data_IF_797306079049
#
_entry.id   IF_797306079049
#
_cell.length_a   1.000
_cell.length_b   1.000
_cell.length_c   1.000
_cell.angle_alpha   90.00
_cell.angle_beta   90.00
_cell.angle_gamma   90.00
#
_symmetry.space_group_name_H-M   'P 1'
#
loop_
_entity.id
_entity.type
_entity.pdbx_description
1 polymer ?
#
# COMPACT_ATOMS: atom_id res chain seq x y z
N UNK A 1 -29.16 -44.34 27.10
CA UNK A 1 -28.49 -42.75 27.45
C UNK A 1 -29.35 -41.63 28.04
N UNK A 2 -30.86 -41.83 28.21
CA UNK A 2 -31.07 -40.84 28.77
C UNK A 2 -31.33 -40.35 30.47
N UNK A 3 -31.66 -41.64 31.19
CA UNK A 3 -31.20 -41.94 32.48
C UNK A 3 -30.03 -41.88 32.87
N UNK A 4 -28.64 -41.53 32.24
CA UNK A 4 -27.29 -40.92 32.65
C UNK A 4 -27.42 -39.60 32.83
N UNK A 5 -28.09 -39.27 31.37
CA UNK A 5 -27.81 -37.65 31.38
C UNK A 5 -28.94 -36.92 32.55
N UNK A 6 -29.84 -37.71 32.87
CA UNK A 6 -30.83 -36.90 34.09
C UNK A 6 -30.09 -37.37 35.55
N UNK A 7 -29.03 -38.40 35.39
CA UNK A 7 -28.50 -38.69 36.61
C UNK A 7 -26.94 -37.53 36.78
N UNK A 8 -27.24 -37.25 35.69
CA UNK A 8 -25.69 -36.33 35.91
C UNK A 8 -26.58 -34.52 35.96
N UNK A 9 -27.19 -34.60 35.63
CA UNK A 9 -28.03 -33.43 35.80
C UNK A 9 -28.19 -33.23 37.38
N UNK A 10 -29.10 -34.36 38.09
CA UNK A 10 -29.53 -34.06 39.40
C UNK A 10 -28.12 -34.00 40.32
N UNK A 11 -26.63 -34.27 39.82
CA UNK A 11 -25.56 -34.73 40.54
C UNK A 11 -25.20 -33.16 40.71
N UNK A 12 -25.80 -32.44 39.31
CA UNK A 12 -24.68 -31.63 39.50
C UNK A 12 -25.44 -30.08 40.29
N UNK A 13 -26.97 -30.28 39.95
CA UNK A 13 -27.72 -29.65 41.01
C UNK A 13 -27.75 -29.64 42.72
N UNK A 14 -27.11 -30.64 42.79
CA UNK A 14 -26.96 -31.26 44.46
C UNK A 14 -25.76 -30.47 44.88
N UNK A 15 -24.34 -30.65 44.26
CA UNK A 15 -23.43 -30.17 44.40
C UNK A 15 -23.13 -28.55 43.66
N UNK A 16 -24.60 -27.71 43.94
CA UNK A 16 -24.26 -26.31 43.44
C UNK A 16 -23.04 -25.31 43.55
N UNK A 17 -22.68 -25.25 44.95
CA UNK A 17 -21.25 -24.52 44.72
C UNK A 17 -19.81 -25.10 43.97
N UNK A 18 -19.55 -26.33 44.07
CA UNK A 18 -18.45 -27.19 43.21
C UNK A 18 -19.30 -27.25 41.82
N UNK A 19 -20.31 -26.82 41.49
CA UNK A 19 -20.36 -27.32 39.98
C UNK A 19 -20.24 -25.30 39.65
N UNK A 20 -21.24 -24.81 40.40
CA UNK A 20 -20.72 -22.98 40.35
C UNK A 20 -19.17 -22.61 39.72
N UNK A 21 -18.35 -22.77 40.86
CA UNK A 21 -16.94 -22.82 40.97
C UNK A 21 -16.12 -23.49 39.56
N UNK A 22 -16.25 -24.65 39.29
CA UNK A 22 -15.64 -24.99 37.75
C UNK A 22 -16.83 -24.65 36.71
N UNK A 23 -17.83 -24.34 37.09
CA UNK A 23 -18.38 -23.84 35.34
C UNK A 23 -18.07 -22.44 35.45
N UNK A 24 -17.54 -21.71 36.48
CA UNK A 24 -17.21 -20.34 36.18
C UNK A 24 -16.24 -19.92 36.02
N UNK A 25 -15.10 -21.04 36.13
CA UNK A 25 -13.37 -21.10 35.81
C UNK A 25 -13.56 -21.37 34.34
N UNK A 26 -14.53 -22.14 34.03
CA UNK A 26 -14.70 -22.65 32.07
C UNK A 26 -14.94 -21.54 31.62
N UNK A 27 -16.12 -20.55 32.00
CA UNK A 27 -17.08 -20.08 31.31
C UNK A 27 -16.03 -18.65 31.25
N UNK A 28 -15.14 -18.23 32.51
CA UNK A 28 -14.06 -16.64 32.36
C UNK A 28 -13.23 -17.15 30.98
N UNK A 29 -12.41 -18.44 31.25
CA UNK A 29 -11.50 -18.80 30.47
C UNK A 29 -12.08 -18.82 28.49
N UNK A 30 -13.64 -19.54 28.52
CA UNK A 30 -13.78 -19.30 27.19
C UNK A 30 -14.04 -17.87 26.73
N UNK A 31 -14.76 -17.21 27.57
CA UNK A 31 -14.98 -15.26 27.78
C UNK A 31 -13.70 -15.10 27.38
N UNK A 32 -12.69 -15.10 27.79
CA UNK A 32 -11.58 -14.23 27.82
C UNK A 32 -10.51 -15.20 26.10
N UNK A 33 -10.64 -16.40 26.44
CA UNK A 33 -10.23 -16.78 24.61
C UNK A 33 -11.28 -16.16 23.46
N UNK A 34 -12.59 -15.76 23.64
CA UNK A 34 -13.07 -15.39 22.88
C UNK A 34 -13.16 -14.09 22.27
N UNK A 35 -12.99 -12.89 23.50
CA UNK A 35 -12.37 -11.76 23.80
C UNK A 35 -11.15 -11.52 22.88
N UNK A 36 -10.20 -12.41 23.36
CA UNK A 36 -8.75 -12.59 22.56
C UNK A 36 -9.12 -12.48 21.00
N UNK A 37 -9.50 -13.49 20.53
CA UNK A 37 -9.56 -13.90 19.00
C UNK A 37 -10.20 -12.82 18.40
N UNK A 38 -11.60 -12.42 19.28
CA UNK A 38 -12.68 -10.86 18.42
C UNK A 38 -11.73 -9.53 18.43
N UNK A 39 -11.19 -9.74 19.52
CA UNK A 39 -9.78 -8.38 19.23
C UNK A 39 -8.60 -8.59 18.62
N UNK A 40 -8.25 -9.76 18.61
CA UNK A 40 -7.17 -9.74 17.50
C UNK A 40 -7.39 -9.38 16.00
N UNK A 41 -8.74 -10.50 15.95
CA UNK A 41 -9.65 -10.26 14.66
C UNK A 41 -9.90 -9.08 13.92
N UNK A 42 -10.42 -8.05 15.11
CA UNK A 42 -10.94 -6.83 14.59
C UNK A 42 -8.99 -5.79 14.10
N UNK A 43 -8.57 -6.32 15.16
CA UNK A 43 -7.01 -5.44 14.87
C UNK A 43 -6.94 -5.49 13.25
N UNK A 44 -6.82 -7.21 13.20
CA UNK A 44 -6.10 -7.69 12.23
C UNK A 44 -6.74 -6.44 10.82
N UNK A 45 -7.70 -6.81 10.63
CA UNK A 45 -9.11 -6.46 9.79
C UNK A 45 -8.38 -4.68 9.59
N UNK A 46 -8.69 -4.02 10.54
CA UNK A 46 -8.25 -2.48 10.73
C UNK A 46 -6.79 -2.52 10.73
N UNK A 47 -5.96 -2.92 10.22
CA UNK A 47 -4.77 -2.55 10.27
C UNK A 47 -4.15 -2.99 8.56
N UNK A 48 -5.03 -4.22 8.44
CA UNK A 48 -5.11 -4.88 7.04
C UNK A 48 -5.80 -3.16 5.83
N UNK A 49 -6.80 -3.07 6.45
CA UNK A 49 -7.53 -2.06 5.67
C UNK A 49 -7.01 -0.54 5.89
N UNK A 50 -6.24 -0.07 6.76
CA UNK A 50 -5.32 1.13 7.32
C UNK A 50 -3.90 0.61 5.72
N UNK A 51 -3.57 -0.21 5.81
CA UNK A 51 -2.06 -0.64 4.64
C UNK A 51 -2.49 -0.45 3.53
N UNK A 52 -3.47 -1.07 3.04
CA UNK A 52 -4.33 -1.41 1.75
C UNK A 52 -4.93 0.09 1.24
N UNK A 53 -5.79 0.61 2.09
CA UNK A 53 -6.33 1.76 1.76
C UNK A 53 -5.85 2.89 1.65
N UNK A 54 -4.62 3.17 2.60
CA UNK A 54 -3.87 4.10 2.31
C UNK A 54 -2.21 4.19 2.03
N UNK A 55 -1.98 3.00 1.06
CA UNK A 55 -0.60 3.16 0.43
C UNK A 55 -0.68 2.09 -0.44
N UNK A 56 -0.66 1.05 -0.45
CA UNK A 56 -0.41 -0.49 -1.49
C UNK A 56 -1.71 -0.83 -2.23
N UNK A 57 -2.63 -0.35 -2.03
CA UNK A 57 -4.10 -0.91 -2.77
C UNK A 57 -4.23 -2.28 -2.33
N UNK A 58 -5.17 -3.47 -2.70
CA UNK A 58 -5.51 -4.51 -2.72
C UNK A 58 -4.40 -5.55 -3.49
N UNK A 59 -4.22 -5.12 -4.75
CA UNK A 59 -3.28 -5.80 -5.74
C UNK A 59 -2.45 -4.78 -6.18
N UNK A 60 -1.17 -5.36 -6.48
CA UNK A 60 -0.04 -4.58 -7.44
C UNK A 60 0.33 -4.95 -8.54
N UNK A 61 0.32 -4.55 -9.59
CA UNK A 61 1.41 -4.98 -10.81
C UNK A 61 2.92 -4.28 -11.27
N UNK A 62 3.64 -5.10 -10.97
CA UNK A 62 5.05 -4.89 -11.38
C UNK A 62 5.75 -5.83 -12.46
N UNK A 63 6.97 -5.00 -13.06
CA UNK A 63 7.82 -5.50 -14.24
C UNK A 63 8.26 -7.25 -13.68
N UNK A 64 8.31 -7.92 -14.21
CA UNK A 64 9.08 -8.93 -13.72
C UNK A 64 11.00 -8.62 -13.15
N UNK A 65 10.52 -9.10 -11.90
CA UNK A 65 12.18 -9.26 -10.91
C UNK A 65 12.30 -7.60 -10.02
N UNK A 66 11.70 -7.03 -10.34
CA UNK A 66 11.36 -5.31 -9.67
C UNK A 66 10.84 -5.34 -8.21
N UNK A 67 10.04 -6.31 -7.75
CA UNK A 67 10.18 -6.70 -6.10
C UNK A 67 11.21 -6.90 -5.62
N UNK A 68 12.69 -8.02 -6.34
CA UNK A 68 13.83 -8.37 -5.90
C UNK A 68 14.14 -7.06 -5.70
N UNK A 69 14.30 -5.96 -6.73
CA UNK A 69 15.30 -4.83 -6.34
C UNK A 69 14.42 -3.67 -6.07
N UNK A 70 13.61 -3.69 -5.28
CA UNK A 70 12.41 -2.94 -4.39
C UNK A 70 13.19 -1.84 -3.90
N UNK A 71 14.44 -2.35 -3.51
CA UNK A 71 15.27 -1.01 -2.21
C UNK A 71 15.57 -0.13 -3.04
N UNK A 72 16.18 -0.78 -4.40
CA UNK A 72 17.02 0.44 -5.16
C UNK A 72 16.50 1.26 -6.73
N UNK A 73 15.03 1.20 -6.11
CA UNK A 73 14.05 1.82 -7.00
C UNK A 73 14.29 1.66 -8.73
N UNK A 74 14.42 0.38 -9.38
CA UNK A 74 15.02 0.52 -10.64
C UNK A 74 14.14 1.09 -11.67
N UNK A 75 14.41 2.30 -11.96
CA UNK A 75 14.19 2.84 -13.10
C UNK A 75 14.10 2.56 -14.69
N UNK A 76 15.13 1.21 -14.86
CA UNK A 76 15.35 -0.11 -15.77
C UNK A 76 14.12 -0.65 -16.16
N UNK A 77 13.42 -0.97 -15.05
CA UNK A 77 13.22 -2.00 -14.77
C UNK A 77 11.55 -1.81 -14.76
N UNK A 78 11.21 -0.24 -15.19
CA UNK A 78 9.85 0.33 -15.24
C UNK A 78 8.69 -0.47 -16.49
N UNK A 79 7.56 -0.30 -16.80
CA UNK A 79 7.01 -0.69 -17.84
C UNK A 79 6.91 0.14 -18.69
N UNK A 80 6.79 0.08 -20.15
CA UNK A 80 6.42 1.18 -20.98
C UNK A 80 5.24 1.30 -21.26
N UNK A 81 4.77 2.89 -21.99
CA UNK A 81 3.19 3.21 -21.78
C UNK A 81 2.47 1.93 -22.98
N UNK A 82 2.93 1.44 -24.10
CA UNK A 82 2.07 0.24 -24.50
C UNK A 82 1.73 -0.92 -24.05
N UNK A 83 3.07 -1.54 -22.92
CA UNK A 83 2.92 -2.10 -21.59
C UNK A 83 1.20 -2.18 -20.96
N UNK A 84 1.83 -0.90 -20.17
CA UNK A 84 0.44 -0.14 -19.16
C UNK A 84 -0.83 0.10 -19.90
N UNK A 85 -0.67 1.03 -20.91
CA UNK A 85 -2.54 0.68 -21.82
C UNK A 85 -2.96 -0.62 -22.07
N UNK A 86 -2.08 -1.71 -22.61
CA UNK A 86 -2.61 -3.02 -22.24
C UNK A 86 -3.26 -3.53 -20.87
N UNK A 87 -2.58 -3.02 -20.05
CA UNK A 87 -2.67 -3.60 -18.89
C UNK A 87 -4.19 -2.86 -17.81
N UNK A 88 -4.09 -1.85 -18.73
CA UNK A 88 -5.47 -1.04 -18.21
C UNK A 88 -6.79 -1.41 -19.21
N UNK A 89 -6.59 -1.83 -20.28
CA UNK A 89 -7.37 -2.11 -21.21
C UNK A 89 -8.03 -3.84 -20.21
N UNK A 90 -7.23 -4.26 -19.75
CA UNK A 90 -7.18 -5.76 -19.22
C UNK A 90 -8.13 -5.67 -18.07
N UNK A 91 -7.72 -4.43 -17.00
CA UNK A 91 -8.57 -4.05 -16.10
C UNK A 91 -9.75 -3.45 -16.14
N UNK A 92 -9.53 -2.76 -17.57
CA UNK A 92 -11.06 -2.58 -17.94
C UNK A 92 -12.40 -3.29 -17.91
N UNK A 93 -11.81 -4.93 -18.65
CA UNK A 93 -12.07 -5.31 -18.99
C UNK A 93 -12.98 -6.67 -17.47
N UNK A 94 -12.59 -6.22 -16.29
CA UNK A 94 -12.75 -7.34 -15.07
C UNK A 94 -13.52 -6.45 -14.59
N UNK A 95 -14.92 -6.73 -13.80
CA UNK A 95 -15.88 -6.09 -13.43
C UNK A 95 -15.68 -6.29 -11.86
N UNK A 96 -14.44 -6.69 -11.17
CA UNK A 96 -14.36 -7.16 -10.01
C UNK A 96 -13.31 -6.19 -9.37
N UNK A 97 -12.83 -4.88 -10.24
CA UNK A 97 -11.72 -4.08 -10.49
C UNK A 97 -12.45 -3.07 -10.43
N UNK A 98 -12.01 -2.14 -9.37
CA UNK A 98 -12.96 -0.59 -8.67
C UNK A 98 -12.28 0.01 -9.60
N UNK A 99 -11.05 0.41 -9.30
CA UNK A 99 -9.79 1.41 -10.02
C UNK A 99 -8.58 0.62 -9.71
N UNK A 100 -7.62 1.95 -10.18
CA UNK A 100 -6.32 1.01 -10.66
C UNK A 100 -5.91 3.13 -10.40
N UNK A 101 -4.45 2.99 -10.00
CA UNK A 101 -3.79 4.24 -9.89
C UNK A 101 -2.16 3.54 -10.47
N UNK A 102 -1.82 4.33 -11.59
CA UNK A 102 0.00 3.16 -11.86
C UNK A 102 0.76 4.81 -11.32
N UNK A 103 1.76 4.88 -11.15
CA UNK A 103 3.21 5.37 -9.76
C UNK A 103 4.16 4.98 -10.72
N UNK A 104 5.10 6.13 -10.94
CA UNK A 104 6.59 6.22 -10.47
C UNK A 104 7.13 6.64 -9.50
N UNK A 105 7.97 5.70 -9.23
CA UNK A 105 8.78 5.61 -7.78
C UNK A 105 10.11 5.60 -8.00
N UNK A 106 10.70 6.68 -7.42
CA UNK A 106 11.80 6.91 -7.79
C UNK A 106 12.79 7.59 -6.25
N UNK A 107 13.48 7.72 -6.26
CA UNK A 107 14.96 7.83 -5.00
C UNK A 107 15.29 9.25 -5.51
N UNK A 108 15.21 10.18 -4.37
CA UNK A 108 16.01 11.56 -5.02
C UNK A 108 16.57 11.87 -3.28
N UNK A 109 17.45 12.83 -4.18
CA UNK A 109 18.02 13.93 -2.75
C UNK A 109 16.62 15.64 -2.63
N UNK A 110 16.29 15.24 -1.47
CA UNK A 110 15.72 16.45 -1.08
C UNK A 110 16.54 17.56 -0.47
N UNK A 111 16.35 18.63 -0.68
CA UNK A 111 17.17 20.13 -0.31
C UNK A 111 15.84 21.02 0.13
N UNK A 112 16.23 21.65 1.32
CA UNK A 112 15.78 22.99 1.49
C UNK A 112 16.58 23.98 1.64
N UNK A 113 17.32 24.14 0.69
CA UNK A 113 18.98 24.58 0.61
C UNK A 113 19.78 25.00 1.55
N UNK A 114 19.20 24.29 2.54
CA UNK A 114 19.92 24.24 3.86
C UNK A 114 20.84 23.30 4.36
N UNK A 115 19.88 22.17 4.07
CA UNK A 115 20.48 20.63 4.48
C UNK A 115 19.67 19.48 3.24
N UNK A 116 20.36 18.84 3.48
CA UNK A 116 20.13 17.58 2.23
C UNK A 116 19.56 16.06 2.96
N UNK A 117 18.72 15.59 2.39
CA UNK A 117 18.37 14.20 2.91
C UNK A 117 17.72 13.38 1.78
N UNK A 118 17.98 11.79 1.69
CA UNK A 118 17.14 11.25 0.61
C UNK A 118 15.52 11.26 1.20
N UNK A 119 14.71 11.41 -0.04
CA UNK A 119 13.80 10.96 0.01
C UNK A 119 12.98 10.21 -1.08
N UNK A 120 12.13 8.99 -0.89
CA UNK A 120 11.34 8.16 -1.96
C UNK A 120 10.02 9.00 -2.65
N UNK A 121 10.47 9.03 -3.05
CA UNK A 121 8.84 9.81 -4.40
C UNK A 121 8.20 8.66 -5.13
N UNK A 122 6.86 9.31 -5.17
CA UNK A 122 6.15 8.31 -5.89
C UNK A 122 4.92 9.50 -6.85
N UNK A 123 5.55 9.16 -8.17
CA UNK A 123 5.24 10.22 -9.28
C UNK A 123 3.25 9.42 -9.20
N UNK A 124 2.29 10.33 -9.44
CA UNK A 124 0.86 9.73 -8.93
C UNK A 124 -0.22 10.75 -9.77
N UNK A 125 -1.09 9.94 -10.54
CA UNK A 125 -2.32 10.69 -10.79
C UNK A 125 -3.28 11.64 -9.58
N UNK A 126 -3.26 12.28 -8.95
CA UNK A 126 -3.88 12.83 -7.88
C UNK A 126 -5.79 11.72 -7.78
N UNK A 127 -6.05 12.09 -8.33
CA UNK A 127 -7.97 11.56 -8.92
C UNK A 127 -7.66 10.23 -8.64
N UNK A 128 -7.00 9.12 -9.77
CA UNK A 128 -6.77 8.04 -9.61
C UNK A 128 -6.47 7.24 -8.31
N UNK A 129 -5.27 7.98 -7.89
CA UNK A 129 -4.90 7.32 -6.53
C UNK A 129 -5.86 7.47 -5.52
N UNK A 130 -6.45 8.78 -4.96
CA UNK A 130 -7.58 8.92 -3.96
C UNK A 130 -8.79 7.93 -4.13
N UNK A 131 -9.17 7.56 -6.02
CA UNK A 131 -9.91 6.28 -5.98
C UNK A 131 -9.43 4.74 -5.74
N UNK A 132 -8.38 4.71 -5.51
CA UNK A 132 -7.53 3.44 -5.40
C UNK A 132 -6.72 3.25 -4.12
N UNK A 133 -7.01 4.68 -3.34
CA UNK A 133 -6.48 4.51 -2.00
C UNK A 133 -7.67 5.52 -1.38
N UNK A 134 -8.89 5.47 -0.51
CA UNK A 134 -9.91 6.21 -0.15
C UNK A 134 -9.09 7.09 1.21
N UNK A 135 -7.88 6.34 1.77
CA UNK A 135 -7.85 6.56 3.25
C UNK A 135 -5.98 7.52 2.61
N UNK A 136 -6.09 7.54 1.87
CA UNK A 136 -4.88 8.45 0.97
C UNK A 136 -4.67 9.88 1.51
N UNK A 137 -5.73 10.81 1.28
CA UNK A 137 -6.01 11.72 1.49
C UNK A 137 -6.24 12.50 3.16
N UNK A 138 -6.92 10.83 3.63
CA UNK A 138 -7.01 11.40 5.27
C UNK A 138 -5.34 11.78 5.63
N UNK A 139 -4.43 10.90 5.26
CA UNK A 139 -3.32 11.07 5.85
C UNK A 139 -2.67 12.17 5.66
N UNK A 140 -3.14 13.31 5.00
CA UNK A 140 -2.48 14.39 4.35
C UNK A 140 -3.31 15.14 5.46
N UNK A 141 -1.98 15.81 6.97
CA UNK A 141 -2.60 16.68 8.30
C UNK A 141 -2.84 17.51 7.82
N UNK A 142 -2.11 18.35 7.17
CA UNK A 142 -1.82 19.83 6.88
C UNK A 142 -1.46 20.08 5.56
N UNK A 143 -1.89 21.73 4.92
CA UNK A 143 -2.25 21.82 3.43
C UNK A 143 -2.64 21.32 2.57
N UNK A 144 -2.79 21.40 1.46
CA UNK A 144 -3.70 21.08 0.52
C UNK A 144 -3.88 19.69 0.21
N UNK A 145 -5.33 19.16 0.95
CA UNK A 145 -5.45 16.91 0.05
C UNK A 145 -5.42 16.96 -1.42
N UNK A 146 -5.00 18.03 -2.14
CA UNK A 146 -4.26 17.63 -3.09
C UNK A 146 -3.00 17.56 -3.84
N UNK A 147 -2.60 17.13 -5.01
CA UNK A 147 -1.09 16.81 -5.12
C UNK A 147 -1.36 17.60 -6.70
N UNK A 148 -0.97 18.90 -6.95
CA UNK A 148 -0.88 19.41 -8.29
C UNK A 148 0.01 19.64 -8.43
N UNK A 149 0.19 20.22 -10.06
CA UNK A 149 1.98 20.61 -10.81
C UNK A 149 2.59 21.52 -9.98
N UNK A 150 3.85 21.06 -10.24
CA UNK A 150 5.29 22.15 -9.52
C UNK A 150 4.80 21.91 -7.61
N UNK A 151 4.09 21.27 -7.14
CA UNK A 151 4.22 21.04 -5.41
C UNK A 151 3.98 19.35 -5.35
N UNK A 152 4.61 18.95 -3.94
CA UNK A 152 4.82 17.93 -3.58
C UNK A 152 4.05 17.59 -1.74
N UNK A 153 3.52 16.70 -1.76
CA UNK A 153 3.22 16.07 -0.10
C UNK A 153 4.64 15.36 0.46
N UNK A 154 5.00 16.23 1.92
CA UNK A 154 6.04 15.40 2.47
C UNK A 154 5.80 14.84 3.26
N UNK A 155 6.53 13.71 3.86
CA UNK A 155 6.81 12.89 5.08
C UNK A 155 6.66 13.89 6.01
N UNK A 156 5.95 13.70 7.29
CA UNK A 156 5.88 14.08 8.43
C UNK A 156 7.40 14.42 8.95
N UNK A 157 8.29 13.51 9.27
CA UNK A 157 9.56 12.73 9.13
C UNK A 157 10.45 13.91 8.81
N UNK A 158 10.12 14.14 7.20
CA UNK A 158 11.01 15.37 6.67
C UNK A 158 10.72 16.79 6.84
N UNK A 159 9.73 16.82 7.03
CA UNK A 159 8.88 18.09 7.76
C UNK A 159 9.64 18.70 8.91
N UNK A 160 9.75 17.84 10.22
CA UNK A 160 10.06 18.02 11.18
C UNK A 160 11.65 18.01 11.17
N UNK A 161 12.44 17.23 10.47
CA UNK A 161 13.70 17.21 10.23
C UNK A 161 14.14 18.07 9.86
N UNK A 162 13.84 18.28 8.81
CA UNK A 162 14.33 20.21 7.85
C UNK A 162 14.05 21.00 8.20
N UNK A 163 13.12 21.43 8.78
CA UNK A 163 11.68 22.39 9.42
C UNK A 163 11.51 23.52 8.41
N UNK A 164 10.76 22.21 7.38
CA UNK A 164 9.85 22.35 6.22
C UNK A 164 8.17 22.58 6.57
N UNK A 165 8.00 23.40 6.30
CA UNK A 165 6.49 23.61 6.01
C UNK A 165 5.64 23.48 5.14
N UNK A 166 4.53 23.44 5.15
CA UNK A 166 3.50 23.52 3.72
C UNK A 166 3.55 25.03 3.35
N UNK A 167 3.80 25.31 1.93
CA UNK A 167 3.82 26.48 1.25
C UNK A 167 5.58 26.91 1.04
N UNK A 168 6.57 26.29 1.75
CA UNK A 168 7.74 26.39 1.27
C UNK A 168 8.22 25.86 0.12
N UNK A 169 9.37 26.21 -0.56
CA UNK A 169 9.86 25.92 -1.56
C UNK A 169 11.32 24.73 -1.19
N UNK A 170 11.04 23.66 -1.99
CA UNK A 170 11.94 23.10 -2.21
C UNK A 170 13.00 22.64 -3.04
N UNK A 171 14.20 21.92 -3.05
CA UNK A 171 14.68 20.96 -4.38
C UNK A 171 14.70 19.67 -4.12
N UNK A 172 13.98 19.12 -5.81
CA UNK A 172 13.97 17.32 -6.00
C UNK A 172 15.27 17.56 -6.23
N UNK A 173 16.26 16.49 -5.99
CA UNK A 173 17.38 15.97 -7.18
C UNK A 173 17.28 14.48 -7.28
N UNK A 174 17.30 13.95 -8.23
CA UNK A 174 16.84 12.78 -9.21
C UNK A 174 17.98 12.53 -10.08
N UNK A 175 18.24 10.83 -9.91
CA UNK A 175 19.30 10.95 -11.35
C UNK A 175 17.97 9.78 -12.08
N UNK A 176 18.10 10.11 -13.07
CA UNK A 176 17.33 9.16 -14.15
C UNK A 176 17.74 8.09 -14.66
N UNK A 177 17.07 7.31 -15.36
CA UNK A 177 17.89 5.69 -15.95
C UNK A 177 19.03 5.58 -16.46
N UNK A 178 19.38 6.74 -17.26
CA UNK A 178 21.15 6.80 -18.13
C UNK A 178 22.00 7.70 -17.14
N UNK A 179 21.68 7.40 -15.78
CA UNK A 179 22.60 8.39 -14.34
C UNK A 179 22.74 9.99 -14.72
N UNK A 180 22.07 10.31 -15.61
CA UNK A 180 22.15 11.87 -15.41
C UNK A 180 21.27 12.69 -14.35
N UNK A 181 21.92 13.48 -13.90
CA UNK A 181 21.26 14.46 -12.42
C UNK A 181 20.54 15.01 -13.15
N UNK A 182 19.38 15.24 -12.81
CA UNK A 182 18.48 16.81 -13.03
C UNK A 182 17.45 17.29 -11.76
N UNK A 183 17.60 18.36 -11.24
CA UNK A 183 16.59 18.87 -10.27
C UNK A 183 15.48 19.38 -10.39
N UNK A 184 14.25 19.76 -9.62
CA UNK A 184 13.13 20.36 -9.90
C UNK A 184 13.03 21.36 -8.56
N UNK A 185 12.57 22.44 -8.69
CA UNK A 185 11.84 23.26 -7.36
C UNK A 185 10.57 22.83 -7.51
N UNK A 186 10.24 22.43 -6.11
CA UNK A 186 8.95 22.44 -5.76
C UNK A 186 8.07 22.79 -4.57
N UNK A 187 6.73 23.31 -4.89
CA UNK A 187 6.52 24.00 -3.50
C UNK A 187 5.52 22.78 -2.26
N UNK A 188 6.10 22.92 -1.44
CA UNK A 188 5.52 21.81 -0.47
C UNK A 188 3.50 22.40 -0.43
N UNK A 189 2.82 21.49 -0.68
CA UNK A 189 1.61 21.32 -0.76
C UNK A 189 0.84 21.09 0.61
N UNK A 190 1.41 19.87 1.15
CA UNK A 190 0.82 19.36 2.52
C UNK A 190 2.12 18.53 3.23
N UNK A 191 1.76 18.16 4.38
CA UNK A 191 2.53 17.18 5.41
C UNK A 191 1.64 15.82 4.91
N UNK A 192 2.22 14.68 5.33
CA UNK A 192 1.26 13.39 5.06
C UNK A 192 2.34 12.58 6.55
N UNK A 193 1.15 12.00 7.01
CA UNK A 193 1.64 11.33 8.70
C UNK A 193 2.35 9.63 7.60
N UNK A 194 3.39 9.63 8.49
CA UNK A 194 4.07 8.32 7.93
C UNK A 194 3.04 6.94 8.76
N UNK A 195 3.26 6.30 7.77
CA UNK A 195 2.53 4.29 8.05
C UNK A 195 3.54 3.82 8.86
N UNK A 196 3.20 2.97 9.68
CA UNK A 196 4.24 2.27 10.65
C UNK A 196 4.80 1.39 9.70
N UNK A 197 5.77 1.29 10.00
CA UNK A 197 6.98 0.10 8.98
C UNK A 197 8.15 1.26 8.40
N UNK A 198 8.79 -0.22 7.70
CA UNK A 198 10.57 0.73 7.21
C UNK A 198 10.39 1.80 5.82
N UNK A 199 8.68 2.34 5.35
CA UNK A 199 8.81 3.63 4.86
C UNK A 199 8.13 4.78 5.56
N UNK A 200 8.85 5.62 5.98
CA UNK A 200 8.80 6.91 6.77
C UNK A 200 9.22 7.99 5.61
N UNK A 201 10.21 8.25 4.37
CA UNK A 201 10.16 8.58 3.52
C UNK A 201 9.25 8.83 2.20
N UNK A 202 8.41 8.60 2.19
CA UNK A 202 7.74 8.88 1.65
C UNK A 202 6.90 9.79 0.96
N UNK A 203 7.71 10.47 0.23
CA UNK A 203 6.82 12.03 -0.39
C UNK A 203 5.71 11.25 -2.16
N UNK A 204 5.45 12.27 -2.28
CA UNK A 204 4.32 12.36 -3.00
C UNK A 204 4.09 13.69 -4.33
N UNK A 205 4.23 13.23 -5.39
CA UNK A 205 4.09 14.80 -6.47
C UNK A 205 3.29 14.36 -7.69
N UNK A 206 3.14 15.54 -8.56
CA UNK A 206 2.18 14.71 -9.22
C UNK A 206 3.06 13.93 -10.58
N UNK A 207 2.59 12.97 -11.20
CA UNK A 207 3.73 12.33 -12.28
C UNK A 207 3.81 12.89 -13.22
N UNK A 208 3.26 13.87 -13.91
CA UNK A 208 3.92 14.74 -14.62
C UNK A 208 5.54 15.52 -14.26
N UNK A 209 5.61 16.19 -13.18
CA UNK A 209 6.49 16.36 -12.22
C UNK A 209 7.53 15.36 -12.03
N UNK A 210 7.16 14.13 -11.44
CA UNK A 210 8.38 13.08 -11.66
C UNK A 210 8.82 12.62 -12.61
N UNK A 211 7.76 12.82 -14.14
CA UNK A 211 8.51 12.40 -15.38
C UNK A 211 9.67 13.60 -16.23
N UNK A 212 9.49 15.23 -15.27
CA UNK A 212 9.98 16.39 -15.44
C UNK A 212 11.27 15.82 -14.97
N UNK A 213 11.33 15.52 -13.78
CA UNK A 213 12.35 15.25 -12.31
C UNK A 213 13.42 13.91 -13.28
N UNK A 214 12.40 13.20 -13.54
CA UNK A 214 13.54 11.59 -14.40
C UNK A 214 13.87 11.86 -16.05
N UNK A 215 13.35 13.11 -16.13
CA UNK A 215 14.03 13.24 -18.14
C UNK A 215 13.32 12.27 -18.79
N UNK A 216 12.05 12.05 -17.88
CA UNK A 216 11.17 10.98 -19.38
C UNK A 216 10.30 11.41 -20.40
N UNK A 217 10.36 11.03 -21.27
CA UNK A 217 9.66 11.09 -22.99
C UNK A 217 8.38 10.78 -22.86
N UNK A 218 8.40 9.48 -22.02
CA UNK A 218 7.34 8.88 -22.10
C UNK A 218 7.10 8.35 -20.50
N UNK A 219 5.82 8.26 -20.08
CA UNK A 219 5.46 7.31 -19.03
C UNK A 219 6.18 6.14 -18.34
N UNK A 220 7.10 6.10 -18.10
CA UNK A 220 8.01 4.89 -17.57
C UNK A 220 7.24 4.16 -16.05
N UNK A 221 5.93 3.85 -16.04
CA UNK A 221 5.42 3.35 -15.02
C UNK A 221 6.64 2.23 -13.79
N UNK A 222 6.58 2.16 -12.86
CA UNK A 222 7.16 1.67 -11.94
C UNK A 222 6.10 0.43 -11.32
N UNK A 223 4.90 0.93 -11.30
CA UNK A 223 3.63 -0.16 -10.69
C UNK A 223 2.55 0.32 -10.63
N UNK A 224 1.79 -0.49 -10.81
CA UNK A 224 0.35 -0.11 -10.93
C UNK A 224 -0.48 -0.79 -9.97
N UNK A 225 -0.88 -0.24 -8.83
CA UNK A 225 -1.80 -0.47 -7.67
C UNK A 225 -3.21 -0.52 -8.08
N UNK A 226 -4.13 -1.40 -7.87
CA UNK A 226 -5.60 -1.98 -8.16
C UNK A 226 -6.32 -2.11 -6.61
N UNK A 227 -7.58 -1.53 -6.80
CA UNK A 227 -8.32 -1.54 -5.76
C UNK A 227 -9.38 -2.31 -6.55
N UNK A 228 -9.97 -3.36 -5.76
CA UNK A 228 -10.92 -4.23 -5.75
C UNK A 228 -12.72 -3.86 -5.38
N UNK A 229 -13.63 -3.74 -5.98
CA UNK A 229 -14.96 -3.63 -5.49
C UNK A 229 -14.91 -4.99 -4.13
N UNK A 230 -14.37 -6.02 -4.12
CA UNK A 230 -14.69 -6.70 -2.84
C UNK A 230 -13.80 -7.28 -2.11
N UNK A 231 -13.00 -7.24 -1.72
CA UNK A 231 -11.77 -7.73 -1.16
C UNK A 231 -11.89 -9.08 -0.51
N UNK A 232 -13.19 -9.63 -0.63
CA UNK A 232 -13.74 -10.96 -0.45
C UNK A 232 -12.92 -11.63 -1.40
N UNK A 233 -13.07 -10.93 -2.25
CA UNK A 233 -12.59 -11.76 -4.10
C UNK A 233 -10.66 -11.39 -4.43
N UNK A 234 -9.98 -11.02 -3.22
CA UNK A 234 -8.83 -10.94 -3.62
C UNK A 234 -7.91 -11.67 -4.06
N UNK A 235 -7.82 -13.08 -3.39
CA UNK A 235 -7.31 -14.54 -3.82
C UNK A 235 -7.89 -14.75 -5.70
N UNK A 236 -8.97 -14.75 -5.89
CA UNK A 236 -9.49 -15.36 -7.11
C UNK A 236 -9.37 -14.01 -7.92
N UNK A 237 -9.45 -12.89 -7.77
CA UNK A 237 -8.48 -11.79 -8.98
C UNK A 237 -7.39 -11.71 -8.72
N UNK A 238 -6.53 -12.22 -7.75
CA UNK A 238 -4.91 -12.48 -8.25
C UNK A 238 -4.72 -13.63 -8.88
N UNK A 239 -5.46 -14.54 -8.83
CA UNK A 239 -5.37 -15.99 -9.64
C UNK A 239 -5.69 -15.62 -10.78
N UNK A 240 -6.60 -15.37 -11.49
CA UNK A 240 -7.48 -14.62 -12.29
C UNK A 240 -6.31 -13.69 -13.16
N UNK A 241 -5.82 -12.68 -12.79
CA UNK A 241 -4.63 -11.75 -13.00
C UNK A 241 -3.38 -12.31 -13.36
N UNK A 242 -3.18 -12.97 -12.57
CA UNK A 242 -1.83 -14.06 -12.71
C UNK A 242 -1.77 -14.92 -13.99
N UNK A 243 -2.73 -15.72 -14.03
CA UNK A 243 -2.94 -16.45 -15.31
C UNK A 243 -3.19 -15.98 -16.61
N UNK A 244 -3.92 -14.58 -16.90
CA UNK A 244 -3.95 -13.91 -17.67
C UNK A 244 -2.58 -13.03 -18.23
N UNK A 245 -1.67 -12.69 -17.05
CA UNK A 245 -0.39 -12.07 -17.48
C UNK A 245 0.73 -13.15 -17.52
N UNK A 246 0.08 -14.34 -17.42
CA UNK A 246 1.26 -14.85 -17.81
C UNK A 246 1.62 -15.55 -19.43
N UNK A 247 0.37 -15.03 -20.06
CA UNK A 247 0.32 -15.07 -21.50
C UNK A 247 1.18 -13.84 -21.79
N UNK A 248 1.45 -13.53 -21.21
CA UNK A 248 2.22 -11.94 -21.68
C UNK A 248 3.92 -12.45 -21.49
N UNK A 249 4.61 -13.12 -22.24
CA UNK A 249 6.12 -13.30 -22.22
C UNK A 249 6.81 -12.27 -22.72
N UNK A 250 8.04 -12.08 -21.65
CA UNK A 250 9.13 -11.11 -22.48
C UNK A 250 10.24 -11.60 -23.38
N UNK A 251 10.85 -11.90 -24.11
CA UNK A 251 11.53 -11.81 -25.31
C UNK A 251 12.84 -12.66 -24.49
N UNK A 252 12.57 -13.79 -23.43
CA UNK A 252 12.89 -14.75 -23.17
C UNK A 252 12.03 -15.61 -22.98
N UNK A 253 11.08 -15.75 -23.22
CA UNK A 253 10.14 -16.40 -22.81
C UNK A 253 9.32 -16.95 -21.27
N UNK A 254 9.72 -15.59 -20.33
CA UNK A 254 9.29 -15.30 -18.86
C UNK A 254 7.78 -14.54 -18.86
N UNK A 255 7.14 -14.67 -18.27
CA UNK A 255 6.34 -13.33 -17.59
C UNK A 255 6.87 -12.16 -17.34
N UNK A 256 6.23 -10.94 -18.45
CA UNK A 256 7.01 -10.30 -17.92
C UNK A 256 6.80 -8.83 -16.74
N UNK A 257 5.48 -9.66 -16.27
CA UNK A 257 4.81 -8.88 -15.01
C UNK A 257 4.80 -10.20 -14.02
N UNK A 258 4.98 -9.33 -12.66
CA UNK A 258 4.62 -9.60 -11.78
C UNK A 258 3.34 -9.03 -11.19
N UNK A 259 2.39 -10.31 -10.11
CA UNK A 259 1.41 -9.53 -9.46
C UNK A 259 1.44 -9.88 -8.17
N UNK A 260 1.38 -9.23 -7.08
CA UNK A 260 1.54 -9.41 -5.40
C UNK A 260 -0.10 -8.69 -4.86
N UNK A 261 -0.45 -9.71 -4.18
CA UNK A 261 -1.40 -9.01 -3.37
C UNK A 261 -0.80 -8.12 -2.00
N UNK A 262 -1.41 -7.63 -1.72
CA UNK A 262 -0.72 -6.73 0.13
C UNK A 262 -0.54 -7.34 1.17
N UNK A 263 -0.44 -8.74 1.14
CA UNK A 263 0.17 -9.77 2.03
C UNK A 263 1.34 -9.62 1.45
N UNK A 264 2.05 -10.26 0.41
CA UNK A 264 3.17 -10.64 0.02
C UNK A 264 4.60 -9.23 0.00
N UNK A 265 3.67 -8.03 -0.17
CA UNK A 265 4.38 -6.75 -0.16
C UNK A 265 4.86 -6.39 1.49
N UNK A 266 3.91 -6.90 2.20
CA UNK A 266 3.96 -6.24 3.73
C UNK A 266 4.91 -7.11 4.65
N UNK A 267 6.26 -6.27 5.41
CA UNK A 267 7.07 -7.42 6.04
C UNK A 267 5.74 -7.91 7.63
N UNK A 268 4.27 -7.74 8.12
CA UNK A 268 3.80 -8.03 8.84
C UNK A 268 2.89 -9.56 8.61
N UNK A 269 2.61 -9.83 7.49
CA UNK A 269 1.80 -11.42 7.62
C UNK A 269 2.67 -12.31 7.65
N UNK A 270 3.87 -12.42 7.90
CA UNK A 270 4.44 -13.38 8.29
C UNK A 270 4.66 -13.71 9.86
#
# INVERSE_FOLDING_TARGET
MGNLFKIAIRNLMRYKRRTTLTASLVAIGVIFVLLFVGVTGSFKTMMTGQMTDSMLGHIQVHRKGYIASIDNLPLTMNMKPQEVKKLEKMFQGMPDIESYSPRIKFGGIFSSFTETTNIRLNGVYPEMEMKTLPLFASRITTGEKTIKKGEIVIPELLSRGMKVNAGDTIVVIANNKDGSVNGKQLRVSGIIESITGPGGRDGYVHIEDAMEILRMEEPEISEIAIRLKDFGKLHAVYDSLTAMLAGEQNNQGKPAFEVHTWEGLTPFYN
#
